data_IF_151373210753
#
_entry.id   IF_151373210753
#
_cell.length_a   1.000
_cell.length_b   1.000
_cell.length_c   1.000
_cell.angle_alpha   90.00
_cell.angle_beta   90.00
_cell.angle_gamma   90.00
#
_symmetry.space_group_name_H-M   'P 1'
#
loop_
_entity.id
_entity.type
_entity.pdbx_description
1 polymer ?
#
# COMPACT_ATOMS: atom_id res chain seq x y z
N UNK A 1 -11.03 5.43 18.58
CA UNK A 1 -10.49 4.71 17.43
C UNK A 1 -11.18 5.92 16.42
N UNK A 2 -10.07 6.11 15.36
CA UNK A 2 -10.99 7.12 14.57
C UNK A 2 -10.15 6.54 12.98
N UNK A 3 -11.26 6.31 12.16
CA UNK A 3 -10.66 6.10 11.02
C UNK A 3 -11.34 6.77 10.10
N UNK A 4 -10.47 6.53 8.69
CA UNK A 4 -10.44 7.35 7.45
C UNK A 4 -10.72 6.71 6.39
N UNK A 5 -11.81 6.37 5.34
CA UNK A 5 -11.79 5.78 4.25
C UNK A 5 -11.54 6.34 3.00
N UNK A 6 -11.10 5.84 2.03
CA UNK A 6 -10.70 6.43 0.52
C UNK A 6 -10.87 6.08 -0.43
N UNK A 7 -12.81 6.12 -0.77
CA UNK A 7 -12.85 4.54 -2.15
C UNK A 7 -13.35 5.80 -3.37
N UNK A 8 -13.07 5.67 -4.26
CA UNK A 8 -13.37 5.95 -5.66
C UNK A 8 -12.80 7.49 -5.56
N UNK A 9 -12.09 8.45 -5.48
CA UNK A 9 -11.25 9.19 -5.17
C UNK A 9 -10.20 9.49 -5.85
N UNK A 10 -9.91 10.76 -6.28
CA UNK A 10 -9.03 11.30 -7.17
C UNK A 10 -8.55 12.52 -6.59
N UNK A 11 -7.00 13.19 -6.03
CA UNK A 11 -6.64 14.25 -5.81
C UNK A 11 -5.43 14.98 -6.61
N UNK A 12 -5.21 16.16 -6.86
CA UNK A 12 -4.49 17.04 -7.36
C UNK A 12 -3.80 16.95 -6.83
N UNK A 13 -3.63 17.17 -5.49
CA UNK A 13 -2.36 17.51 -5.28
C UNK A 13 -2.95 16.27 -3.28
N UNK A 14 -1.34 16.20 -2.85
CA UNK A 14 -1.09 14.99 -1.56
C UNK A 14 -1.34 15.68 -0.46
N UNK A 15 -2.82 15.26 0.05
CA UNK A 15 -3.07 15.53 1.39
C UNK A 15 -2.63 14.75 2.59
N UNK A 16 -2.66 16.22 3.64
CA UNK A 16 -1.78 15.76 5.05
C UNK A 16 -2.86 15.58 5.92
N UNK A 17 -3.22 14.01 6.82
CA UNK A 17 -3.79 13.83 7.73
C UNK A 17 -2.67 13.94 8.89
N UNK A 18 -3.76 14.16 10.60
CA UNK A 18 -2.65 13.55 11.64
C UNK A 18 -2.87 11.81 11.94
N UNK A 19 -1.71 11.38 12.26
CA UNK A 19 -2.16 9.62 12.70
C UNK A 19 -0.80 9.24 13.17
N UNK A 20 -1.42 8.80 14.60
CA UNK A 20 -0.40 8.96 15.62
C UNK A 20 0.22 9.86 16.33
N UNK A 21 -0.19 11.12 16.39
CA UNK A 21 0.49 12.29 16.25
C UNK A 21 1.30 13.07 15.14
N UNK A 22 1.07 12.06 13.91
CA UNK A 22 1.93 12.49 13.30
C UNK A 22 1.14 13.02 12.19
N UNK A 23 2.44 14.03 10.83
CA UNK A 23 1.80 14.28 9.77
C UNK A 23 1.81 12.98 8.78
N UNK A 24 0.39 12.38 8.17
CA UNK A 24 0.30 11.34 6.87
C UNK A 24 0.29 12.17 6.14
N UNK A 25 0.93 11.69 4.82
CA UNK A 25 0.61 12.08 3.77
C UNK A 25 0.11 11.04 2.92
N UNK A 26 -0.82 11.74 2.05
CA UNK A 26 -1.96 10.65 0.97
C UNK A 26 -1.93 11.32 0.20
N UNK A 27 -1.95 10.58 -1.09
CA UNK A 27 -2.59 11.11 -2.38
C UNK A 27 -3.14 9.75 -2.79
N UNK A 28 -4.30 9.85 -3.95
CA UNK A 28 -5.36 8.74 -4.77
C UNK A 28 -5.70 9.37 -5.94
N UNK A 29 -5.23 8.78 -7.24
CA UNK A 29 -5.61 8.90 -8.28
C UNK A 29 -6.03 8.32 -9.11
N UNK A 30 -7.07 8.10 -9.87
CA UNK A 30 -7.96 7.06 -11.52
C UNK A 30 -6.61 7.40 -12.11
N UNK A 31 -6.31 6.18 -13.12
CA UNK A 31 -5.41 6.25 -14.01
C UNK A 31 -5.41 7.36 -14.71
N UNK A 32 -5.05 7.91 -15.53
CA UNK A 32 -4.99 8.73 -16.86
C UNK A 32 -5.70 8.32 -17.72
N UNK A 33 -6.99 9.33 -18.06
CA UNK A 33 -8.31 9.26 -19.08
C UNK A 33 -9.25 8.66 -18.62
N UNK A 34 -9.16 7.96 -16.73
CA UNK A 34 -10.43 7.50 -16.50
C UNK A 34 -11.06 7.77 -15.23
N UNK A 35 -12.27 7.69 -15.11
CA UNK A 35 -12.78 8.91 -13.92
C UNK A 35 -13.36 7.87 -13.07
N UNK A 36 -12.70 6.42 -12.50
CA UNK A 36 -13.18 5.35 -11.86
C UNK A 36 -11.90 5.01 -11.30
N UNK A 37 -11.56 5.16 -9.86
CA UNK A 37 -10.59 4.84 -9.21
C UNK A 37 -10.77 3.64 -8.94
N UNK A 38 -9.91 2.46 -8.76
CA UNK A 38 -9.94 0.73 -8.48
C UNK A 38 -9.46 0.69 -7.15
N UNK A 39 -8.55 1.27 -7.19
CA UNK A 39 -7.35 1.55 -5.50
C UNK A 39 -8.49 2.02 -4.58
N UNK A 40 -8.54 1.58 -3.61
CA UNK A 40 -8.79 1.66 -1.96
C UNK A 40 -8.04 1.95 -1.14
N UNK A 41 -8.63 2.82 -0.17
CA UNK A 41 -6.89 2.89 0.86
C UNK A 41 -8.36 3.34 1.81
N UNK A 42 -7.18 3.14 3.25
CA UNK A 42 -7.44 3.75 4.90
C UNK A 42 -6.57 4.01 5.82
N UNK A 43 -6.63 4.60 6.68
CA UNK A 43 -6.21 4.27 7.99
C UNK A 43 -6.76 4.45 9.40
N UNK A 44 -6.37 3.63 10.38
CA UNK A 44 -7.38 3.31 11.28
C UNK A 44 -6.04 3.54 12.27
N UNK A 45 -6.70 4.34 13.55
CA UNK A 45 -6.08 4.77 14.61
C UNK A 45 -6.89 3.99 15.88
N UNK A 46 -6.21 2.75 16.19
CA UNK A 46 -7.04 2.08 17.00
C UNK A 46 -6.88 2.27 18.17
N UNK A 47 -5.38 2.89 18.52
CA UNK A 47 -5.30 3.68 20.21
C UNK A 47 -4.15 4.46 19.82
N UNK A 48 -3.99 5.22 20.56
CA UNK A 48 -2.77 6.52 20.81
C UNK A 48 -1.28 5.60 20.80
N UNK A 49 -1.47 4.17 20.85
CA UNK A 49 0.20 3.70 20.50
C UNK A 49 -0.18 2.34 19.47
N UNK A 50 -1.27 2.71 18.61
CA UNK A 50 -1.18 1.72 17.64
C UNK A 50 -2.11 1.95 16.50
N UNK A 51 -1.80 1.46 15.15
CA UNK A 51 -2.92 2.19 14.14
C UNK A 51 -2.43 1.50 12.88
N UNK A 52 -2.91 1.38 11.31
CA UNK A 52 -3.21 0.50 10.81
C UNK A 52 -3.73 1.50 9.49
N UNK A 53 -2.07 1.14 8.41
CA UNK A 53 -2.55 1.93 7.30
C UNK A 53 -2.68 0.54 6.15
N UNK A 54 -3.51 0.87 4.91
CA UNK A 54 -3.89 0.35 4.45
C UNK A 54 -4.14 0.32 2.84
N UNK A 55 -3.48 -0.07 1.96
CA UNK A 55 -3.74 0.51 0.24
C UNK A 55 -4.28 -1.29 -0.32
N UNK A 56 -5.48 -1.40 -1.02
CA UNK A 56 -6.05 -2.04 -1.81
C UNK A 56 -5.81 -1.48 -3.19
N UNK A 57 -5.75 -2.44 -4.15
CA UNK A 57 -5.66 -2.21 -5.74
C UNK A 57 -7.09 -3.15 -5.84
N UNK A 58 -7.97 -2.54 -6.76
CA UNK A 58 -8.79 -3.46 -7.51
C UNK A 58 -8.45 -3.93 -8.88
N UNK A 59 -8.56 -4.98 -9.17
CA UNK A 59 -8.74 -5.86 -10.42
C UNK A 59 -10.14 -6.57 -10.56
N UNK A 60 -9.88 -6.41 -12.40
CA UNK A 60 -11.53 -6.85 -12.86
C UNK A 60 -12.42 -6.26 -13.63
N UNK A 61 -11.93 -5.15 -14.16
CA UNK A 61 -12.10 -4.21 -14.76
C UNK A 61 -13.36 -3.31 -14.16
N UNK A 62 -12.93 -1.68 -14.80
CA UNK A 62 -14.09 -0.97 -14.12
C UNK A 62 -15.06 -0.72 -12.86
N UNK A 63 -15.97 -0.82 -12.93
CA UNK A 63 -16.98 -1.08 -11.77
C UNK A 63 -16.93 -2.46 -10.54
N UNK A 64 -16.32 -3.74 -11.09
CA UNK A 64 -15.73 -4.48 -10.46
C UNK A 64 -14.58 -4.55 -9.43
N UNK A 65 -13.53 -4.00 -9.65
CA UNK A 65 -11.98 -3.75 -9.31
C UNK A 65 -12.15 -2.32 -7.79
N UNK A 66 -12.91 -1.39 -8.27
CA UNK A 66 -13.60 -0.82 -7.10
C UNK A 66 -14.47 -1.61 -6.36
N UNK A 67 -15.26 -2.07 -6.37
CA UNK A 67 -16.40 -2.67 -5.62
C UNK A 67 -15.74 -3.99 -4.68
N UNK A 68 -14.54 -4.48 -5.53
CA UNK A 68 -14.10 -5.71 -4.81
C UNK A 68 -12.58 -5.17 -3.53
N UNK A 69 -12.35 -3.90 -3.64
CA UNK A 69 -11.02 -3.69 -3.09
C UNK A 69 -11.23 -2.36 -1.83
N UNK A 70 -12.60 -2.00 -1.65
CA UNK A 70 -13.85 -0.98 -0.90
C UNK A 70 -14.47 -2.33 0.02
N UNK A 71 -14.71 -3.45 -0.51
CA UNK A 71 -14.77 -4.89 0.12
C UNK A 71 -13.84 -5.38 1.22
N UNK A 72 -13.03 -5.15 0.85
CA UNK A 72 -12.03 -6.07 1.43
C UNK A 72 -11.26 -5.07 2.45
N UNK A 73 -11.16 -3.39 2.13
CA UNK A 73 -11.26 -2.62 2.82
C UNK A 73 -12.13 -2.73 4.16
N UNK A 74 -13.44 -2.35 3.68
CA UNK A 74 -14.68 -2.71 4.72
C UNK A 74 -14.38 -3.75 5.85
N UNK A 75 -14.16 -4.34 5.77
CA UNK A 75 -13.95 -5.93 5.90
C UNK A 75 -12.82 -5.85 7.33
N UNK A 76 -11.84 -5.15 6.45
CA UNK A 76 -10.69 -5.34 7.74
C UNK A 76 -11.72 -4.20 8.42
N UNK A 77 -12.02 -2.86 8.31
CA UNK A 77 -12.20 -2.16 9.55
C UNK A 77 -13.37 -3.04 10.73
N UNK A 78 -14.26 -3.47 9.65
CA UNK A 78 -15.36 -4.26 10.54
C UNK A 78 -14.55 -4.72 11.86
N UNK A 79 -13.53 -6.00 11.46
CA UNK A 79 -13.18 -7.06 12.35
C UNK A 79 -12.04 -6.07 13.54
N UNK A 80 -11.59 -4.51 12.82
CA UNK A 80 -10.53 -3.75 13.99
C UNK A 80 -11.66 -3.55 15.01
N UNK A 81 -12.41 -3.02 14.44
CA UNK A 81 -14.07 -2.29 15.35
C UNK A 81 -14.81 -3.50 16.28
N UNK A 82 -14.28 -4.44 15.55
CA UNK A 82 -14.92 -5.55 16.97
C UNK A 82 -14.16 -6.05 17.88
N UNK A 83 -12.73 -5.32 17.72
CA UNK A 83 -11.72 -5.95 18.08
C UNK A 83 -11.00 -5.11 19.37
N UNK A 84 -11.63 -3.44 19.28
CA UNK A 84 -10.69 -2.50 19.80
C UNK A 84 -10.23 -2.89 21.06
N UNK A 85 -10.58 -3.59 22.18
CA UNK A 85 -9.65 -4.05 23.19
C UNK A 85 -8.85 -5.41 23.27
N UNK A 86 -8.21 -5.48 21.70
CA UNK A 86 -7.00 -6.53 21.57
C UNK A 86 -6.40 -6.55 20.79
N UNK A 87 -5.55 -5.23 21.36
CA UNK A 87 -4.01 -5.12 20.50
C UNK A 87 -3.07 -6.04 20.56
N UNK A 88 -2.79 -7.10 21.82
CA UNK A 88 -1.79 -8.11 21.64
C UNK A 88 -2.53 -9.12 20.70
N UNK A 89 -3.56 -8.99 19.78
CA UNK A 89 -3.94 -9.96 19.42
C UNK A 89 -4.39 -9.13 17.44
N UNK A 90 -3.76 -8.15 17.32
CA UNK A 90 -3.59 -7.48 16.36
C UNK A 90 -3.48 -8.52 15.16
N UNK A 91 -2.42 -8.92 15.34
CA UNK A 91 -1.91 -9.82 13.72
C UNK A 91 -3.24 -10.87 13.18
N UNK A 92 -3.50 -11.53 14.51
CA UNK A 92 -4.98 -12.79 14.17
C UNK A 92 -6.02 -11.60 13.65
N UNK A 93 -6.44 -10.87 14.44
CA UNK A 93 -7.73 -9.80 14.12
C UNK A 93 -7.15 -9.65 12.04
N UNK A 94 -6.17 -9.01 12.25
CA UNK A 94 -6.00 -8.82 10.50
C UNK A 94 -5.97 -10.40 10.19
N UNK A 95 -5.17 -11.14 9.81
CA UNK A 95 -5.38 -12.22 9.60
C UNK A 95 -7.17 -13.04 9.11
N UNK A 96 -7.64 -13.04 10.12
CA UNK A 96 -8.91 -13.44 10.13
C UNK A 96 -9.96 -12.45 9.36
N UNK A 97 -9.55 -10.80 9.78
CA UNK A 97 -10.58 -10.10 8.52
C UNK A 97 -10.00 -10.47 7.15
N UNK A 98 -8.80 -10.72 6.45
CA UNK A 98 -8.85 -10.90 5.27
C UNK A 98 -8.86 -12.22 4.83
N UNK A 99 -9.17 -13.60 5.71
CA UNK A 99 -9.90 -14.66 5.52
C UNK A 99 -11.21 -14.26 5.29
N UNK A 100 -12.07 -13.28 5.96
CA UNK A 100 -13.49 -13.12 5.96
C UNK A 100 -13.80 -12.15 4.69
N UNK A 101 -12.73 -11.22 4.33
CA UNK A 101 -12.66 -10.13 3.05
C UNK A 101 -12.56 -11.33 1.88
N UNK A 102 -11.83 -12.27 1.92
CA UNK A 102 -11.58 -13.46 0.41
C UNK A 102 -13.01 -14.06 0.63
N UNK A 103 -13.70 -14.55 1.44
CA UNK A 103 -14.66 -15.15 1.73
C UNK A 103 -15.97 -14.36 1.11
N UNK A 104 -16.17 -13.59 1.61
CA UNK A 104 -16.98 -12.03 1.39
C UNK A 104 -17.18 -12.00 -0.32
N UNK A 105 -15.70 -11.87 -1.05
CA UNK A 105 -15.95 -11.52 -2.19
C UNK A 105 -16.37 -12.45 -3.26
N UNK A 106 -15.66 -13.66 -2.65
CA UNK A 106 -16.01 -15.25 -3.54
C UNK A 106 -18.09 -15.34 -3.34
N UNK A 107 -18.42 -15.03 -2.10
CA UNK A 107 -19.79 -15.42 -1.56
C UNK A 107 -20.64 -14.39 -3.19
N UNK A 108 -19.81 -12.96 -3.19
CA UNK A 108 -21.03 -11.89 -4.21
C UNK A 108 -20.72 -12.48 -5.63
N UNK A 109 -20.11 -13.63 -5.67
CA UNK A 109 -19.75 -14.06 -7.68
C UNK A 109 -19.03 -12.86 -8.15
N UNK A 110 -18.40 -12.06 -7.93
CA UNK A 110 -17.59 -10.65 -8.71
C UNK A 110 -16.25 -11.60 -9.07
N UNK A 111 -16.43 -11.55 -10.67
CA UNK A 111 -15.04 -11.58 -11.72
C UNK A 111 -14.34 -10.50 -11.42
N UNK A 112 -13.71 -10.30 -9.99
CA UNK A 112 -12.45 -9.92 -9.71
C UNK A 112 -11.82 -10.10 -8.11
N UNK A 113 -10.89 -9.25 -8.36
CA UNK A 113 -9.77 -9.57 -6.84
C UNK A 113 -9.41 -8.03 -6.14
N UNK A 114 -8.70 -8.04 -5.74
CA UNK A 114 -8.15 -7.24 -5.03
C UNK A 114 -6.28 -7.32 -4.07
N UNK A 115 -5.38 -6.71 -4.89
CA UNK A 115 -4.40 -6.98 -3.92
C UNK A 115 -4.62 -6.24 -2.08
N UNK A 116 -3.65 -6.22 -1.41
CA UNK A 116 -3.68 -5.77 -0.10
C UNK A 116 -2.15 -5.17 0.37
N UNK A 117 -2.09 -4.11 0.56
CA UNK A 117 -0.73 -3.86 1.51
C UNK A 117 -1.12 -2.91 2.61
N UNK A 118 -0.86 -3.72 3.86
CA UNK A 118 -1.23 -2.96 4.89
C UNK A 118 0.16 -3.21 6.02
N UNK A 119 0.12 -2.15 6.96
CA UNK A 119 1.15 -1.81 7.73
C UNK A 119 0.70 -1.42 9.01
N UNK A 120 0.83 -2.58 9.82
CA UNK A 120 0.14 -2.55 11.52
C UNK A 120 1.87 -1.70 12.06
N UNK A 121 1.29 -0.42 12.64
CA UNK A 121 2.03 0.66 13.39
C UNK A 121 1.95 0.42 14.84
N UNK A 122 2.75 0.51 15.37
CA UNK A 122 2.66 0.26 16.69
C UNK A 122 4.08 1.31 17.63
N UNK A 123 4.11 1.63 19.09
CA UNK A 123 4.92 1.92 19.56
C UNK A 123 6.31 1.23 19.63
N UNK A 124 6.34 0.18 19.04
CA UNK A 124 7.37 -0.72 19.65
C UNK A 124 8.18 -1.68 18.07
N UNK A 125 7.54 -1.36 17.17
CA UNK A 125 7.75 -1.89 15.77
C UNK A 125 6.70 -1.69 14.84
N UNK A 126 6.93 -2.13 13.37
CA UNK A 126 6.25 -2.38 12.27
C UNK A 126 6.04 -3.34 11.82
N UNK A 127 4.82 -3.87 11.39
CA UNK A 127 4.37 -5.04 10.52
C UNK A 127 3.90 -4.94 9.66
N UNK A 128 4.39 -5.90 8.03
CA UNK A 128 3.71 -5.53 7.39
C UNK A 128 2.92 -6.77 6.88
N UNK A 129 1.91 -6.80 6.24
CA UNK A 129 0.97 -7.94 5.61
C UNK A 129 0.66 -8.12 4.16
N UNK A 130 1.17 -8.42 2.95
CA UNK A 130 1.34 -7.97 1.66
C UNK A 130 0.67 -9.19 1.03
N UNK A 131 -0.34 -8.70 -0.04
CA UNK A 131 -1.21 -9.55 -0.93
C UNK A 131 -0.99 -9.10 -2.32
N UNK A 132 -0.50 -9.70 -3.31
CA UNK A 132 -0.15 -9.22 -4.41
C UNK A 132 1.23 -8.13 -4.85
N UNK A 133 0.96 -7.33 -6.05
CA UNK A 133 2.13 -6.81 -6.36
C UNK A 133 1.71 -4.81 -5.83
N UNK A 134 0.29 -4.78 -5.16
CA UNK A 134 0.93 -3.46 -4.57
C UNK A 134 2.03 -3.73 -3.00
N UNK A 135 2.87 -2.88 -2.55
CA UNK A 135 3.63 -2.87 -1.54
C UNK A 135 4.05 -2.00 -0.92
N UNK A 136 4.65 -2.33 0.34
CA UNK A 136 5.34 -1.43 1.17
C UNK A 136 6.62 -1.43 1.25
N UNK A 137 6.77 -0.20 1.86
CA UNK A 137 8.81 0.05 2.58
C UNK A 137 9.01 0.38 3.67
N UNK A 138 9.76 0.19 4.33
CA UNK A 138 10.32 0.38 5.35
C UNK A 138 11.81 1.55 5.23
N UNK A 139 11.80 2.38 4.97
CA UNK A 139 13.21 3.42 4.93
C UNK A 139 13.74 4.34 5.35
N UNK A 140 15.17 4.22 5.54
CA UNK A 140 15.80 5.45 6.68
C UNK A 140 15.05 7.01 5.85
N UNK A 141 15.69 7.63 6.75
CA UNK A 141 15.25 9.17 6.92
C UNK A 141 16.23 9.77 5.03
N UNK A 142 17.29 8.92 4.94
CA UNK A 142 18.24 9.28 4.01
C UNK A 142 17.91 7.89 2.63
N UNK A 143 16.88 7.44 2.44
CA UNK A 143 16.80 6.57 1.26
C UNK A 143 17.55 4.78 1.64
N UNK A 144 17.72 4.76 2.84
CA UNK A 144 18.09 3.47 3.09
C UNK A 144 16.71 2.68 3.16
N UNK A 145 16.71 1.24 1.94
CA UNK A 145 15.63 0.45 2.06
C UNK A 145 16.05 -0.49 3.42
N UNK A 146 15.20 -0.32 4.32
CA UNK A 146 15.33 -1.67 5.44
C UNK A 146 14.86 -2.67 4.80
N UNK A 147 13.76 -2.50 4.63
CA UNK A 147 12.31 -3.71 4.62
C UNK A 147 11.64 -3.36 2.95
N UNK A 148 11.50 -4.00 2.05
CA UNK A 148 10.15 -4.40 1.32
C UNK A 148 9.51 -5.41 1.14
N UNK A 149 8.47 -5.32 1.09
CA UNK A 149 7.61 -6.20 0.96
C UNK A 149 7.76 -7.20 -0.47
N UNK A 150 7.57 -8.82 -0.96
CA UNK A 150 7.82 -9.60 -1.86
C UNK A 150 6.52 -8.76 -2.90
N UNK A 151 6.35 -8.75 -3.95
CA UNK A 151 5.75 -8.32 -5.15
C UNK A 151 5.42 -10.01 -5.59
N UNK A 152 4.05 -10.62 -5.21
CA UNK A 152 3.04 -11.68 -6.03
C UNK A 152 3.17 -11.37 -7.80
N UNK A 153 3.65 -10.42 -8.15
CA UNK A 153 3.75 -10.91 -9.88
C UNK A 153 5.00 -12.11 -10.39
N UNK A 154 4.65 -12.09 -11.40
CA UNK A 154 5.79 -13.41 -12.31
C UNK A 154 7.21 -12.40 -12.30
N UNK A 155 7.14 -11.09 -12.79
CA UNK A 155 8.14 -10.04 -13.26
C UNK A 155 8.84 -9.76 -11.77
N UNK A 156 7.87 -9.83 -10.43
CA UNK A 156 8.20 -9.50 -8.71
C UNK A 156 9.04 -10.89 -8.75
N UNK A 157 8.72 -12.38 -8.79
CA UNK A 157 9.45 -13.15 -8.29
C UNK A 157 10.88 -13.26 -9.34
N UNK A 158 10.53 -12.99 -10.69
CA UNK A 158 12.02 -12.50 -11.18
C UNK A 158 13.01 -11.80 -10.64
N UNK A 159 12.49 -10.54 -9.83
CA UNK A 159 13.30 -9.67 -9.49
C UNK A 159 14.12 -10.29 -8.05
N UNK A 160 12.93 -10.59 -6.76
CA UNK A 160 13.37 -11.16 -5.62
C UNK A 160 14.47 -12.61 -6.02
N UNK A 161 14.18 -13.19 -7.28
CA UNK A 161 15.05 -14.54 -7.29
C UNK A 161 16.65 -13.91 -8.01
N UNK A 162 16.39 -12.43 -8.62
CA UNK A 162 17.99 -11.92 -9.00
C UNK A 162 17.76 -12.70 -10.46
N UNK A 163 16.76 -13.49 -11.56
CA UNK A 163 16.82 -13.71 -12.76
C UNK A 163 16.57 -12.49 -13.31
N UNK A 164 15.66 -11.51 -13.22
CA UNK A 164 16.00 -9.98 -13.56
C UNK A 164 15.86 -8.47 -12.78
N UNK A 165 16.33 -7.36 -12.95
CA UNK A 165 16.50 -6.49 -12.85
C UNK A 165 15.38 -5.72 -12.54
N UNK A 166 15.13 -4.88 -11.14
CA UNK A 166 13.65 -3.86 -11.35
C UNK A 166 13.52 -2.95 -12.89
N UNK A 167 14.51 -2.62 -13.29
CA UNK A 167 14.21 -1.74 -14.50
C UNK A 167 13.85 -2.81 -15.83
N UNK A 168 14.04 -3.96 -15.80
CA UNK A 168 13.13 -4.79 -16.77
C UNK A 168 12.26 -5.59 -16.67
N UNK A 169 11.85 -5.65 -15.52
CA UNK A 169 10.40 -5.82 -14.76
C UNK A 169 9.85 -4.93 -15.45
N UNK A 170 9.71 -3.82 -15.34
CA UNK A 170 8.87 -2.39 -15.92
C UNK A 170 8.69 -2.59 -17.06
N UNK A 171 9.36 -3.28 -18.12
CA UNK A 171 9.11 -3.44 -19.56
C UNK A 171 9.44 -4.49 -19.96
N UNK A 172 8.58 -5.34 -18.97
CA UNK A 172 9.18 -6.60 -18.87
C UNK A 172 6.91 -7.35 -19.99
N UNK A 173 7.00 -8.07 -20.94
CA UNK A 173 5.74 -8.36 -21.58
C UNK A 173 4.28 -8.90 -20.09
N UNK A 174 4.80 -9.69 -19.48
CA UNK A 174 4.19 -10.38 -18.37
C UNK A 174 3.94 -9.33 -16.97
N UNK A 175 4.37 -8.00 -17.14
CA UNK A 175 4.65 -7.59 -15.72
C UNK A 175 3.66 -6.74 -14.92
N UNK A 176 2.12 -7.06 -16.04
CA UNK A 176 1.14 -6.99 -15.16
C UNK A 176 -0.03 -8.20 -14.43
N UNK A 177 0.97 -9.75 -14.66
CA UNK A 177 0.64 -11.04 -14.64
C UNK A 177 0.38 -10.87 -12.75
N UNK A 178 -0.62 -10.93 -12.07
CA UNK A 178 -0.44 -10.76 -10.64
C UNK A 178 -0.92 -12.76 -10.50
N UNK A 179 -0.04 -13.07 -9.30
CA UNK A 179 0.02 -14.54 -8.94
C UNK A 179 -1.08 -14.98 -7.76
N UNK A 180 -1.20 -13.54 -6.78
CA UNK A 180 -1.98 -14.02 -5.82
C UNK A 180 -2.60 -12.69 -5.40
N UNK A 181 -4.01 -12.68 -5.11
CA UNK A 181 -4.99 -11.59 -4.97
C UNK A 181 -5.90 -12.29 -4.00
N UNK A 182 -7.00 -11.36 -3.15
CA UNK A 182 -8.07 -11.55 -2.71
C UNK A 182 -9.23 -11.62 -3.28
N UNK A 183 -10.18 -12.90 -3.57
CA UNK A 183 -11.20 -12.90 -4.27
C UNK A 183 -10.48 -14.13 -5.84
N UNK A 184 -9.61 -14.74 -5.77
CA UNK A 184 -9.01 -15.63 -6.71
C UNK A 184 -9.24 -16.83 -5.84
N UNK A 185 -8.91 -18.60 -6.19
CA UNK A 185 -8.99 -19.34 -5.86
C UNK A 185 -8.20 -19.79 -4.62
N UNK A 186 -6.91 -19.52 -4.39
CA UNK A 186 -6.23 -19.57 -3.36
C UNK A 186 -5.65 -18.01 -3.20
N UNK A 187 -5.24 -17.78 -1.95
CA UNK A 187 -4.19 -16.98 -1.59
C UNK A 187 -3.69 -17.11 -0.38
N UNK A 188 -2.43 -16.54 -0.44
CA UNK A 188 -1.88 -16.16 0.83
C UNK A 188 -0.82 -14.80 1.24
N UNK A 189 -1.03 -14.68 2.53
CA UNK A 189 0.11 -13.62 2.90
C UNK A 189 0.72 -13.87 3.24
N UNK A 190 1.99 -12.45 2.76
CA UNK A 190 3.13 -12.21 3.32
C UNK A 190 3.34 -11.58 4.48
N UNK A 191 3.89 -11.49 5.99
CA UNK A 191 3.88 -11.38 7.02
C UNK A 191 5.44 -11.10 6.66
N UNK A 192 6.12 -9.95 7.11
CA UNK A 192 6.81 -9.54 7.54
C UNK A 192 7.58 -9.90 9.40
N UNK A 193 8.41 -10.12 9.80
CA UNK A 193 8.97 -10.11 11.01
C UNK A 193 8.17 -8.33 11.82
N UNK A 194 8.94 -8.55 12.96
CA UNK A 194 8.30 -7.53 13.59
C UNK A 194 9.89 -6.43 13.62
N UNK A 195 9.83 -5.48 12.60
CA UNK A 195 10.78 -4.18 12.33
C UNK A 195 10.87 -3.49 13.23
N UNK A 196 11.81 -3.39 13.71
CA UNK A 196 11.89 -2.31 14.62
C UNK A 196 12.49 -0.70 14.03
N UNK A 197 11.34 -0.08 13.64
CA UNK A 197 11.90 1.58 13.13
C UNK A 197 13.25 2.55 14.25
N UNK A 198 14.13 3.15 13.13
CA UNK A 198 14.54 3.82 13.97
C UNK A 198 13.69 5.24 13.71
N UNK A 199 14.17 6.37 14.94
CA UNK A 199 13.28 8.18 14.64
C UNK A 199 13.53 8.15 13.06
N UNK A 200 12.60 9.37 12.98
CA UNK A 200 12.53 9.42 11.61
C UNK A 200 12.80 8.51 10.58
N UNK A 201 12.54 6.90 10.44
CA UNK A 201 12.48 6.00 9.63
C UNK A 201 10.82 5.76 8.60
N UNK A 202 10.56 6.52 7.69
CA UNK A 202 10.02 6.51 6.35
C UNK A 202 9.20 4.92 6.49
N UNK A 203 7.47 5.48 6.39
CA UNK A 203 6.75 4.04 6.12
C UNK A 203 5.92 4.43 4.89
N UNK A 204 6.38 3.76 3.76
CA UNK A 204 5.83 3.95 2.12
C UNK A 204 4.68 2.87 2.17
N UNK A 205 3.35 2.73 1.73
CA UNK A 205 2.81 1.87 1.27
C UNK A 205 2.52 2.28 -0.13
N UNK A 206 1.74 1.61 -1.07
CA UNK A 206 1.51 2.05 -2.95
C UNK A 206 1.07 1.13 -3.24
N UNK A 207 -0.06 1.36 -3.87
CA UNK A 207 -0.58 0.50 -4.99
C UNK A 207 0.41 -0.01 -6.26
N UNK A 208 0.59 -0.76 -7.44
CA UNK A 208 1.13 -1.16 -8.53
C UNK A 208 1.59 0.40 -9.19
N UNK A 209 0.56 1.52 -9.39
CA UNK A 209 0.83 2.49 -10.19
C UNK A 209 2.10 3.06 -9.63
N UNK A 210 2.67 3.10 -8.34
CA UNK A 210 3.93 3.80 -8.60
C UNK A 210 5.28 2.28 -8.91
N UNK A 211 5.03 1.44 -8.13
CA UNK A 211 6.09 0.41 -8.67
C UNK A 211 6.05 -0.01 -9.92
N UNK A 212 4.80 -0.04 -10.75
CA UNK A 212 4.98 -0.45 -11.96
C UNK A 212 5.59 0.77 -13.23
N UNK A 213 5.94 2.01 -12.43
CA UNK A 213 6.55 2.77 -13.49
C UNK A 213 7.86 3.43 -12.50
N UNK A 214 8.30 3.25 -10.75
CA UNK A 214 9.47 3.69 -10.40
C UNK A 214 10.22 2.80 -10.25
N UNK A 215 11.70 1.99 -9.81
CA UNK A 215 11.84 1.30 -8.97
C UNK A 215 12.04 1.35 -7.83
N UNK A 216 12.06 0.33 -6.81
CA UNK A 216 12.40 0.33 -5.30
C UNK A 216 13.53 1.65 -5.39
N UNK A 217 15.21 1.41 -6.14
CA UNK A 217 16.17 2.83 -5.81
C UNK A 217 15.75 3.99 -6.41
N UNK A 218 14.87 4.28 -7.51
CA UNK A 218 14.24 5.44 -7.95
C UNK A 218 13.52 6.09 -6.63
N UNK A 219 12.55 5.74 -6.01
CA UNK A 219 11.70 5.91 -4.95
C UNK A 219 12.32 5.86 -3.43
N UNK A 220 13.54 5.11 -3.06
CA UNK A 220 14.35 5.65 -2.09
C UNK A 220 15.69 6.99 -2.52
N UNK A 221 15.74 7.13 -3.48
CA UNK A 221 16.59 8.30 -4.17
C UNK A 221 15.80 9.35 -4.10
N UNK A 222 14.71 9.62 -4.32
CA UNK A 222 13.57 10.87 -4.33
C UNK A 222 13.24 10.98 -2.73
N UNK A 223 12.99 9.93 -1.84
CA UNK A 223 12.81 9.94 -0.13
C UNK A 223 14.11 10.77 0.79
N UNK A 224 15.14 10.30 -0.44
CA UNK A 224 16.66 10.94 0.03
C UNK A 224 16.63 12.36 0.42
N UNK A 225 16.22 12.84 -0.64
CA UNK A 225 15.98 14.49 -0.91
C UNK A 225 14.74 15.02 -0.14
N UNK A 226 15.33 16.18 -0.52
CA UNK A 226 13.87 17.78 0.08
C UNK A 226 13.40 17.32 1.43
N UNK A 227 12.30 17.92 1.85
CA UNK A 227 11.63 17.97 2.89
C UNK A 227 10.48 17.08 3.08
N UNK A 228 9.84 16.83 4.04
CA UNK A 228 9.23 15.75 4.60
C UNK A 228 7.70 15.46 3.64
N UNK A 229 7.13 16.78 3.93
CA UNK A 229 6.31 17.17 2.96
C UNK A 229 6.21 17.03 1.68
N UNK A 230 7.05 17.26 0.69
CA UNK A 230 7.41 17.36 -0.05
C UNK A 230 7.50 16.01 -1.13
N UNK A 231 8.03 15.10 -0.55
CA UNK A 231 7.92 13.51 -0.68
C UNK A 231 7.68 13.01 -1.53
N UNK A 232 6.55 12.94 -0.76
CA UNK A 232 5.10 11.89 -1.58
C UNK A 232 4.39 12.34 -2.85
N UNK A 233 4.73 14.28 -2.76
CA UNK A 233 4.37 14.81 -4.21
C UNK A 233 5.61 14.35 -5.49
N UNK A 234 6.52 14.58 -5.82
CA UNK A 234 7.74 14.35 -5.55
C UNK A 234 7.45 13.12 -6.32
N UNK A 235 7.32 11.67 -5.76
CA UNK A 235 7.30 10.47 -5.88
C UNK A 235 6.07 10.57 -6.95
N UNK A 236 4.67 10.81 -6.77
CA UNK A 236 3.09 10.70 -7.31
C UNK A 236 3.48 11.46 -8.83
N UNK A 237 4.01 12.64 -8.94
CA UNK A 237 4.52 13.58 -9.84
C UNK A 237 5.87 12.87 -10.99
N UNK A 238 6.09 12.21 -10.05
CA UNK A 238 7.31 11.33 -11.39
C UNK A 238 6.53 9.75 -11.68
N UNK A 239 6.01 9.43 -10.85
CA UNK A 239 4.71 8.06 -11.90
C UNK A 239 4.10 8.64 -12.49
N UNK A 240 3.33 9.54 -12.35
CA UNK A 240 2.23 10.23 -13.17
C UNK A 240 2.46 10.59 -14.62
N UNK A 241 4.25 11.11 -14.81
CA UNK A 241 4.62 11.52 -15.72
C UNK A 241 5.54 10.52 -16.66
N UNK A 242 6.26 9.71 -15.94
CA UNK A 242 5.94 8.17 -16.63
C UNK A 242 4.68 7.01 -17.56
N UNK A 243 3.24 7.75 -16.62
CA UNK A 243 2.11 7.08 -16.96
C UNK A 243 1.80 8.22 -17.98
N UNK A 244 1.75 8.99 -18.51
CA UNK A 244 1.51 10.22 -19.66
C UNK A 244 2.55 9.68 -20.55
N UNK A 245 3.92 9.82 -20.57
CA UNK A 245 5.00 9.43 -21.06
C UNK A 245 4.76 8.78 -22.87
N UNK A 246 4.98 9.94 -23.96
CA UNK A 246 4.41 9.29 -25.07
C UNK A 246 5.17 8.10 -25.39
N UNK A 247 6.20 7.51 -24.74
CA UNK A 247 7.10 6.16 -25.04
C UNK A 247 6.35 5.16 -24.31
N UNK A 248 5.36 4.69 -25.08
CA UNK A 248 4.65 3.67 -24.65
C UNK A 248 5.12 2.34 -23.82
N UNK A 249 6.34 2.33 -24.31
CA UNK A 249 7.82 1.05 -23.74
C UNK A 249 7.95 1.02 -22.46
N UNK A 250 7.59 2.29 -22.06
CA UNK A 250 8.26 2.82 -20.81
C UNK A 250 6.91 3.67 -19.71
N UNK A 251 5.56 3.33 -20.20
CA UNK A 251 4.49 3.86 -19.57
C UNK A 251 3.87 2.95 -19.34
N UNK A 252 3.07 2.82 -17.96
CA UNK A 252 2.24 1.77 -17.39
C UNK A 252 1.06 2.49 -16.99
N UNK A 253 0.04 3.30 -17.64
CA UNK A 253 -0.86 3.80 -17.13
C UNK A 253 -1.88 2.94 -15.30
N UNK A 254 -1.84 3.63 -14.73
CA UNK A 254 -2.69 2.56 -13.68
C UNK A 254 -3.36 3.77 -12.88
N UNK A 255 -4.18 3.26 -11.96
CA UNK A 255 -4.38 3.94 -10.79
C UNK A 255 -3.53 4.51 -9.82
N UNK A 256 -3.53 5.41 -8.98
CA UNK A 256 -2.01 5.31 -8.04
C UNK A 256 -2.89 5.88 -6.90
N UNK A 257 -2.35 4.77 -5.83
CA UNK A 257 -2.53 5.49 -4.16
C UNK A 257 -1.18 5.13 -3.76
N UNK A 258 -1.28 6.04 -2.88
CA UNK A 258 -0.19 5.87 -1.27
C UNK A 258 -0.15 6.75 -0.43
N UNK A 259 0.68 6.17 0.80
CA UNK A 259 1.05 6.67 1.77
C UNK A 259 2.24 6.67 2.30
N UNK A 260 2.67 8.38 3.10
CA UNK A 260 3.79 8.16 3.47
C UNK A 260 3.78 8.76 4.91
N UNK A 261 4.44 7.84 5.93
CA UNK A 261 4.24 8.30 7.11
C UNK A 261 5.68 8.56 7.77
N UNK A 262 6.03 9.22 8.72
CA UNK A 262 7.77 9.45 9.16
C UNK A 262 7.50 8.80 10.95
N UNK A 263 8.25 7.65 10.79
CA UNK A 263 7.93 6.96 12.41
C UNK A 263 8.62 7.90 13.48
N UNK A 264 7.59 8.03 14.68
CA UNK A 264 8.22 8.73 15.50
C UNK A 264 9.26 8.11 16.55
N UNK A 265 9.48 7.18 16.46
CA UNK A 265 10.96 6.56 17.22
C UNK A 265 10.25 5.98 18.35
N UNK A 266 10.86 4.98 19.00
CA UNK A 266 10.10 4.33 20.63
C UNK A 266 10.37 5.43 21.23
N UNK A 267 9.33 5.75 21.92
CA UNK A 267 8.92 6.12 23.54
C UNK A 267 8.30 7.91 22.66
N UNK A 268 8.48 8.19 22.05
CA UNK A 268 7.78 9.73 21.23
C UNK A 268 6.05 9.46 20.47
N UNK A 269 5.30 8.40 21.09
CA UNK A 269 4.12 8.60 21.35
C UNK A 269 3.08 9.33 21.96
N UNK A 270 3.86 9.71 22.70
CA UNK A 270 3.39 10.44 23.91
C UNK A 270 3.62 12.01 24.37
N UNK A 271 3.70 12.75 23.80
CA UNK A 271 3.55 14.56 24.70
C UNK A 271 3.36 15.34 24.10
N UNK A 272 1.98 15.04 23.65
CA UNK A 272 1.17 16.33 23.11
C UNK A 272 -0.65 16.43 24.08
#
# INVERSE_FOLDING_TARGET
MLIQEFFNQSYQEVQNYQFLGRDLYHTTSACPGWDVNQDSSAFIEVSKDMGILIVADGMGGLEKGERVSKMAIQKIIEHVKGSSKRESKMSHIILDALDDAHQTIKEHKIQGGTTISLCEVTRDYVRFYNIGDSFGLLLGSRGLIKYRTIDDSITGYGVESGLISEEKALVHENSNIITNALGLDDFRVEVSCKLVPSKYDLIFLSSDGVSANLTTDKIAEVIAQGAYESKLSHISSAARKKMESENSKFSNPDDLTCFLLSYPGVGEFDES
#
